data_IF_397413852285
#
_entry.id   IF_397413852285
#
_cell.length_a   1.000
_cell.length_b   1.000
_cell.length_c   1.000
_cell.angle_alpha   90.00
_cell.angle_beta   90.00
_cell.angle_gamma   90.00
#
_symmetry.space_group_name_H-M   'P 1'
#
loop_
_entity.id
_entity.type
_entity.pdbx_description
1 polymer ?
#
# COMPACT_ATOMS: atom_id res chain seq x y z
N UNK A 1 -17.06 -0.76 2.59
CA UNK A 1 -15.89 -1.20 3.36
C UNK A 1 -14.96 -0.15 2.46
N UNK A 2 -13.92 0.23 3.23
CA UNK A 2 -12.91 1.55 3.08
C UNK A 2 -11.77 0.70 3.34
N UNK A 3 -11.18 0.30 2.45
CA UNK A 3 -9.32 -0.13 2.32
C UNK A 3 -8.88 0.66 2.11
N UNK A 4 -7.11 0.54 2.98
CA UNK A 4 -5.82 1.34 2.89
C UNK A 4 -5.00 0.23 2.24
N UNK A 5 -4.32 0.91 1.48
CA UNK A 5 -3.29 -0.07 0.47
C UNK A 5 -2.26 0.40 1.12
N UNK A 6 -0.91 0.01 1.59
CA UNK A 6 0.50 0.49 1.50
C UNK A 6 1.40 -0.18 0.31
N UNK A 7 1.64 0.74 -0.44
CA UNK A 7 2.79 0.44 -1.79
C UNK A 7 4.27 1.28 -1.66
N UNK A 8 5.24 0.01 -2.51
CA UNK A 8 5.87 0.74 -2.65
C UNK A 8 6.87 0.85 -4.50
N UNK A 9 6.21 -0.26 -5.20
CA UNK A 9 6.10 -0.23 -6.39
C UNK A 9 5.37 -0.54 -7.10
N UNK A 10 5.25 -0.42 -8.57
CA UNK A 10 4.21 -0.65 -9.45
C UNK A 10 3.74 -1.89 -9.34
N UNK A 11 4.86 -3.44 -8.88
CA UNK A 11 4.76 -4.76 -9.20
C UNK A 11 4.09 -4.85 -7.32
N UNK A 12 3.78 -3.88 -6.52
CA UNK A 12 3.20 -4.11 -4.81
C UNK A 12 2.14 -3.68 -4.91
N UNK A 13 1.84 -2.75 -5.75
CA UNK A 13 0.42 -1.89 -5.71
C UNK A 13 0.10 -2.92 -6.81
N UNK A 14 0.52 -3.76 -7.86
CA UNK A 14 -0.30 -4.33 -8.85
C UNK A 14 -1.46 -6.07 -7.75
N UNK A 15 -0.16 -6.71 -6.99
CA UNK A 15 -0.30 -7.59 -6.22
C UNK A 15 -1.43 -7.29 -5.40
N UNK A 16 -1.62 -6.01 -4.72
CA UNK A 16 -2.47 -5.64 -3.72
C UNK A 16 -3.58 -5.48 -4.87
N UNK A 17 -3.66 -4.85 -5.78
CA UNK A 17 -4.85 -4.41 -6.67
C UNK A 17 -5.47 -5.78 -6.99
N UNK A 18 -4.85 -6.91 -7.36
CA UNK A 18 -5.30 -8.50 -7.81
C UNK A 18 -5.92 -8.77 -6.94
N UNK A 19 -5.72 -8.68 -5.08
CA UNK A 19 -6.04 -9.25 -4.27
C UNK A 19 -7.51 -8.30 -3.77
N UNK A 20 -7.41 -6.61 -4.30
CA UNK A 20 -8.75 -6.38 -4.09
C UNK A 20 -9.42 -6.69 -4.81
N UNK A 21 -9.54 -6.91 -6.47
CA UNK A 21 -10.47 -7.25 -7.74
C UNK A 21 -11.60 -8.39 -6.81
N UNK A 22 -11.17 -9.45 -6.43
CA UNK A 22 -12.22 -10.21 -6.32
C UNK A 22 -12.66 -9.70 -4.93
N UNK A 23 -12.91 -8.54 -4.01
CA UNK A 23 -13.31 -8.03 -2.95
C UNK A 23 -14.04 -6.83 -2.87
N UNK A 24 -13.39 -5.52 -3.34
CA UNK A 24 -13.82 -4.85 -3.31
C UNK A 24 -14.86 -4.60 -4.55
N UNK A 25 -15.77 -3.26 -3.90
CA UNK A 25 -17.04 -3.78 -5.27
C UNK A 25 -17.56 -2.24 -5.38
N UNK A 26 -18.49 -1.68 -6.10
CA UNK A 26 -18.80 -0.63 -6.54
C UNK A 26 -19.11 0.37 -5.54
N UNK A 27 -19.32 0.18 -4.14
CA UNK A 27 -19.90 0.56 -2.99
C UNK A 27 -18.58 0.68 -1.96
N UNK A 28 -17.70 0.44 -2.21
CA UNK A 28 -16.18 0.54 -1.95
C UNK A 28 -15.61 1.82 -2.22
N UNK A 29 -14.31 1.83 -1.22
CA UNK A 29 -13.43 3.22 -1.34
C UNK A 29 -12.16 2.43 -0.93
N UNK A 30 -10.89 2.57 -1.97
CA UNK A 30 -9.72 2.49 -1.49
C UNK A 30 -8.72 3.51 -1.47
N UNK A 31 -8.42 3.97 -0.51
CA UNK A 31 -6.79 4.41 -0.54
C UNK A 31 -5.77 3.95 -0.46
N UNK A 32 -5.35 4.52 -1.71
CA UNK A 32 -3.69 4.03 -2.04
C UNK A 32 -2.57 4.83 -1.31
N UNK A 33 -1.38 4.41 -0.17
CA UNK A 33 -0.69 5.04 0.00
C UNK A 33 0.73 4.87 -0.48
N UNK A 34 1.49 5.92 -1.08
CA UNK A 34 3.15 5.43 -1.07
C UNK A 34 3.70 6.59 0.06
N UNK A 35 4.91 6.07 0.39
CA UNK A 35 5.59 6.68 1.65
C UNK A 35 6.78 6.72 0.88
N UNK A 36 7.43 7.76 0.91
CA UNK A 36 8.70 8.59 0.32
C UNK A 36 9.56 9.11 1.35
N UNK A 37 11.04 8.97 1.65
CA UNK A 37 11.84 10.17 1.95
C UNK A 37 11.79 11.77 1.30
N UNK A 38 11.74 12.45 1.99
CA UNK A 38 11.51 13.95 1.57
C UNK A 38 12.73 14.64 0.74
N UNK A 39 12.45 14.83 -0.06
CA UNK A 39 14.09 15.47 -1.12
C UNK A 39 14.43 14.61 -2.22
N UNK A 40 14.24 13.36 -1.92
CA UNK A 40 14.41 12.55 -3.50
C UNK A 40 13.08 12.75 -4.51
N UNK A 41 13.83 12.81 -5.86
CA UNK A 41 13.19 13.29 -6.67
C UNK A 41 12.72 11.91 -7.64
N UNK A 42 13.43 10.89 -7.61
CA UNK A 42 13.59 9.68 -7.67
C UNK A 42 12.73 9.15 -6.82
N UNK A 43 12.43 8.65 -5.66
CA UNK A 43 11.76 7.95 -5.22
C UNK A 43 10.37 8.61 -4.97
N UNK A 44 10.18 9.47 -5.03
CA UNK A 44 8.88 10.51 -5.41
C UNK A 44 8.31 10.41 -6.85
N UNK A 45 9.06 10.31 -7.92
CA UNK A 45 8.70 9.47 -9.19
C UNK A 45 8.07 8.50 -9.07
N UNK A 46 9.12 6.93 -8.61
CA UNK A 46 8.86 6.09 -8.83
C UNK A 46 7.28 5.93 -8.09
N UNK A 47 7.79 6.30 -6.57
CA UNK A 47 6.01 6.26 -5.78
C UNK A 47 4.81 6.60 -6.62
N UNK A 48 4.75 7.76 -7.06
CA UNK A 48 3.44 8.60 -8.14
C UNK A 48 3.47 7.09 -9.65
N UNK A 49 4.76 6.70 -9.88
CA UNK A 49 4.32 5.78 -10.92
C UNK A 49 3.61 4.29 -10.22
N UNK A 50 3.76 4.13 -9.08
CA UNK A 50 3.23 2.90 -8.30
C UNK A 50 1.88 2.98 -8.02
N UNK A 51 1.50 4.80 -7.92
CA UNK A 51 0.40 4.96 -7.17
C UNK A 51 -0.94 4.79 -8.43
N UNK A 52 -0.40 5.18 -9.37
CA UNK A 52 -1.10 5.28 -11.30
C UNK A 52 -1.31 3.77 -11.70
N UNK A 53 -0.96 2.92 -11.07
CA UNK A 53 -1.36 1.74 -11.24
C UNK A 53 -2.94 0.98 -10.55
N UNK A 54 -3.24 1.95 -9.36
CA UNK A 54 -4.50 1.39 -8.45
C UNK A 54 -5.66 1.97 -9.90
N UNK A 55 -6.03 3.10 -10.07
CA UNK A 55 -6.90 3.53 -10.92
C UNK A 55 -7.62 2.82 -11.81
N UNK A 56 -6.15 2.39 -12.81
CA UNK A 56 -6.59 1.31 -13.74
C UNK A 56 -7.10 0.14 -13.16
N UNK A 57 -6.20 -0.65 -12.54
CA UNK A 57 -6.76 -1.62 -12.08
C UNK A 57 -8.04 -2.29 -11.54
N UNK A 58 -8.18 -1.38 -10.44
CA UNK A 58 -9.20 -1.33 -9.66
C UNK A 58 -10.92 -0.88 -10.63
N UNK A 59 -10.23 -0.34 -11.74
CA UNK A 59 -11.64 0.26 -12.29
C UNK A 59 -13.31 0.14 -12.18
N UNK A 60 -13.55 -0.64 -11.12
CA UNK A 60 -15.27 -0.93 -10.96
C UNK A 60 -15.08 -0.96 -9.59
N UNK A 61 -14.13 -0.30 -8.48
CA UNK A 61 -14.33 0.22 -7.46
C UNK A 61 -15.27 1.25 -6.94
N UNK A 62 -15.79 1.87 -6.22
CA UNK A 62 -17.05 2.97 -6.25
C UNK A 62 -16.50 4.17 -6.33
N UNK A 63 -14.96 4.50 -5.05
CA UNK A 63 -14.15 5.46 -5.11
C UNK A 63 -12.48 4.81 -5.10
N UNK A 64 -11.16 5.44 -5.84
CA UNK A 64 -9.49 5.04 -5.41
C UNK A 64 -9.16 6.52 -5.28
N UNK A 65 -9.01 6.77 -3.90
CA UNK A 65 -7.68 7.90 -3.51
C UNK A 65 -6.57 6.92 -3.41
N UNK A 66 -5.56 8.15 -4.51
CA UNK A 66 -4.26 7.78 -4.06
C UNK A 66 -3.63 9.23 -3.50
N UNK A 67 -2.29 9.11 -2.36
CA UNK A 67 -2.00 9.78 -1.85
C UNK A 67 -0.28 9.33 -2.01
N UNK A 68 0.55 10.43 -2.17
CA UNK A 68 1.67 10.23 -2.00
C UNK A 68 2.55 11.07 -0.49
N UNK A 69 2.80 10.37 0.26
CA UNK A 69 3.48 10.87 1.68
C UNK A 69 4.99 11.29 1.60
N UNK A 70 5.48 11.98 1.97
CA UNK A 70 6.86 12.80 2.19
C UNK A 70 6.99 12.83 3.28
N UNK A 71 8.22 12.04 4.18
CA UNK A 71 8.37 11.49 5.47
C UNK A 71 9.56 10.96 5.64
N UNK A 72 10.22 11.59 6.49
CA UNK A 72 11.41 11.00 7.37
C UNK A 72 11.21 10.29 8.40
N UNK A 73 10.45 10.14 8.82
CA UNK A 73 10.04 8.64 9.66
C UNK A 73 9.95 7.43 8.98
N UNK A 74 9.45 6.31 9.62
CA UNK A 74 9.31 4.92 9.49
C UNK A 74 7.88 4.44 8.61
N UNK A 75 8.18 4.16 7.73
CA UNK A 75 7.13 4.09 6.17
C UNK A 75 6.10 3.21 7.00
N UNK A 76 6.26 2.13 8.08
CA UNK A 76 5.59 2.01 8.64
C UNK A 76 4.23 2.53 9.76
N UNK A 77 5.16 3.79 10.61
CA UNK A 77 4.61 4.59 11.49
C UNK A 77 3.89 5.45 10.36
N UNK A 78 4.26 5.67 9.35
CA UNK A 78 3.56 6.76 8.59
C UNK A 78 2.08 6.14 7.81
N UNK A 79 2.13 5.16 7.64
CA UNK A 79 1.46 4.13 7.14
C UNK A 79 0.04 4.06 8.30
N UNK A 80 0.27 3.65 9.24
CA UNK A 80 -0.63 3.43 10.26
C UNK A 80 -1.27 4.60 10.95
N UNK A 81 -0.61 6.02 10.95
CA UNK A 81 -1.09 7.01 11.24
C UNK A 81 -1.86 7.81 10.20
N UNK A 82 -1.89 7.50 8.85
CA UNK A 82 -2.74 7.84 8.03
C UNK A 82 -3.96 6.71 8.05
N UNK A 83 -3.37 5.46 7.87
CA UNK A 83 -4.77 4.36 7.84
C UNK A 83 -6.05 5.10 9.29
N UNK A 84 -5.22 5.73 10.58
CA UNK A 84 -5.67 5.64 11.36
C UNK A 84 -6.96 6.72 11.35
N UNK A 85 -5.96 7.96 10.94
CA UNK A 85 -6.71 9.23 10.47
C UNK A 85 -8.10 9.00 9.46
N UNK A 86 -7.93 7.99 8.48
CA UNK A 86 -9.04 8.05 7.18
C UNK A 86 -10.15 7.21 7.46
N UNK A 87 -10.05 5.96 9.37
CA UNK A 87 -11.34 5.82 9.42
C UNK A 87 -11.28 4.27 8.41
N UNK A 88 -10.46 3.95 8.20
CA UNK A 88 -10.24 2.65 7.02
C UNK A 88 -10.87 0.82 7.90
N UNK A 89 -10.97 0.29 7.29
CA UNK A 89 -11.89 -1.26 7.74
C UNK A 89 -10.71 -1.99 7.93
N UNK A 90 -9.50 -2.25 6.66
CA UNK A 90 -8.90 -3.04 6.43
C UNK A 90 -7.55 -2.63 5.88
N UNK A 91 -6.36 -3.27 6.18
CA UNK A 91 -4.95 -2.39 5.98
C UNK A 91 -4.65 -3.83 5.07
N UNK A 92 -4.06 -2.96 3.59
CA UNK A 92 -3.79 -4.19 3.09
C UNK A 92 -2.05 -3.62 2.62
N UNK A 93 -1.36 -4.39 2.45
CA UNK A 93 0.23 -4.54 2.21
C UNK A 93 0.97 -5.42 1.76
N UNK A 94 1.79 -5.24 0.92
CA UNK A 94 2.82 -6.53 0.66
C UNK A 94 3.71 -7.05 1.26
N UNK A 95 3.90 -8.36 1.13
CA UNK A 95 4.80 -8.88 1.92
C UNK A 95 6.43 -8.67 1.82
N UNK A 96 6.72 -7.59 0.79
CA UNK A 96 7.96 -7.17 0.33
C UNK A 96 8.11 -6.15 0.82
N UNK A 97 9.38 -5.37 1.33
CA UNK A 97 9.19 -4.06 1.26
C UNK A 97 9.89 -3.04 0.04
N UNK A 98 9.80 -3.61 -1.26
CA UNK A 98 10.06 -3.41 -2.65
C UNK A 98 10.30 -3.99 -3.97
N UNK A 99 11.26 -3.77 -4.84
CA UNK A 99 11.54 -4.70 -5.74
C UNK A 99 12.31 -5.70 -5.88
N UNK A 100 13.12 -5.82 -4.70
CA UNK A 100 14.50 -6.91 -3.97
C UNK A 100 13.96 -7.33 -2.56
N UNK A 101 13.34 -8.58 -2.73
CA UNK A 101 13.69 -9.56 -1.90
C UNK A 101 14.28 -10.85 -2.37
N UNK A 102 15.54 -11.30 -2.15
CA UNK A 102 15.99 -12.39 -2.61
C UNK A 102 15.77 -13.15 -1.00
N UNK A 103 15.00 -12.95 -0.48
CA UNK A 103 14.76 -13.72 1.79
C UNK A 103 13.58 -13.85 1.09
N UNK A 104 12.95 -15.38 1.44
CA UNK A 104 11.87 -15.94 1.84
C UNK A 104 11.05 -15.21 3.17
N UNK A 105 12.01 -13.80 3.41
CA UNK A 105 10.70 -13.28 4.85
C UNK A 105 10.40 -12.53 4.39
N UNK A 106 8.98 -12.20 4.90
CA UNK A 106 8.54 -10.97 5.06
C UNK A 106 9.21 -9.69 5.52
N UNK A 107 9.13 -8.74 4.79
CA UNK A 107 9.69 -7.40 4.50
C UNK A 107 9.92 -6.44 5.90
N UNK A 108 10.31 -6.14 6.92
CA UNK A 108 10.71 -4.73 7.89
C UNK A 108 9.47 -4.00 7.82
N UNK A 109 9.25 -3.69 6.65
CA UNK A 109 7.41 -2.48 6.56
C UNK A 109 6.44 -3.43 7.02
N UNK A 110 6.48 -4.67 6.31
CA UNK A 110 5.23 -5.22 6.65
C UNK A 110 5.41 -6.04 8.30
N UNK A 111 6.45 -6.13 8.83
CA UNK A 111 6.39 -6.35 10.27
C UNK A 111 6.13 -5.65 11.11
N UNK A 112 6.54 -4.88 11.19
CA UNK A 112 6.75 -3.78 12.20
C UNK A 112 4.95 -3.08 11.77
N UNK A 113 4.28 -3.14 10.68
CA UNK A 113 2.89 -3.22 10.64
C UNK A 113 2.43 -4.13 11.47
N UNK A 114 2.38 -5.08 10.95
CA UNK A 114 1.99 -6.26 11.63
C UNK A 114 1.96 -6.14 13.41
N UNK A 115 3.38 -5.77 13.81
CA UNK A 115 3.72 -5.40 15.50
C UNK A 115 2.59 -4.60 15.84
N UNK A 116 2.52 -3.47 15.22
CA UNK A 116 1.94 -2.25 16.01
C UNK A 116 0.04 -2.22 15.98
N UNK A 117 -0.21 -2.47 14.44
CA UNK A 117 -1.84 -2.69 13.81
C UNK A 117 -2.71 -2.68 14.52
N UNK A 118 -3.36 -1.74 15.00
CA UNK A 118 -5.05 -1.93 15.67
C UNK A 118 -6.20 -2.20 14.69
N UNK A 119 -5.98 -2.54 13.62
CA UNK A 119 -6.87 -2.75 12.35
C UNK A 119 -6.41 -4.29 11.52
N UNK A 120 -7.55 -4.56 11.63
CA UNK A 120 -7.49 -5.84 10.80
C UNK A 120 -6.16 -6.08 9.31
N UNK A 121 -5.23 -6.20 9.29
CA UNK A 121 -4.27 -6.63 8.42
C UNK A 121 -4.39 -7.78 7.56
N UNK A 122 -4.19 -7.35 5.91
CA UNK A 122 -3.92 -8.30 5.55
C UNK A 122 -2.41 -7.97 4.54
N UNK A 123 -1.29 -9.42 4.64
CA UNK A 123 -0.59 -9.18 3.81
C UNK A 123 -0.58 -9.95 2.73
N UNK A 124 -0.02 -9.56 1.37
CA UNK A 124 -0.66 -10.30 0.04
C UNK A 124 1.04 -10.69 -0.07
N UNK A 125 1.24 -11.87 -0.87
CA UNK A 125 2.47 -12.25 -1.22
C UNK A 125 3.46 -11.42 -2.53
N UNK A 126 4.43 -11.25 -2.44
CA UNK A 126 4.90 -10.51 -3.01
C UNK A 126 5.15 -10.79 -4.83
N UNK A 127 5.15 -9.62 -5.98
CA UNK A 127 5.40 -10.16 -7.13
C UNK A 127 6.41 -11.27 -7.14
N UNK A 128 5.93 -12.12 -8.32
CA UNK A 128 7.14 -13.46 -8.70
C UNK A 128 7.72 -12.68 -9.86
N UNK A 129 8.85 -12.06 -9.39
CA UNK A 129 9.88 -11.23 -10.18
C UNK A 129 10.70 -12.15 -11.19
#
# INVERSE_FOLDING_TARGET
MHYFAGTASVHTTAAICDYLDERATATDTVTVVAVTPPGDPTARRDAQEALNVAPVRLATVGEINTELREDDGEPAEVLLETAAAADVDELVIASVDGISNESAAVGSTAHAVLEAATLPVVVVPGPEL
#
